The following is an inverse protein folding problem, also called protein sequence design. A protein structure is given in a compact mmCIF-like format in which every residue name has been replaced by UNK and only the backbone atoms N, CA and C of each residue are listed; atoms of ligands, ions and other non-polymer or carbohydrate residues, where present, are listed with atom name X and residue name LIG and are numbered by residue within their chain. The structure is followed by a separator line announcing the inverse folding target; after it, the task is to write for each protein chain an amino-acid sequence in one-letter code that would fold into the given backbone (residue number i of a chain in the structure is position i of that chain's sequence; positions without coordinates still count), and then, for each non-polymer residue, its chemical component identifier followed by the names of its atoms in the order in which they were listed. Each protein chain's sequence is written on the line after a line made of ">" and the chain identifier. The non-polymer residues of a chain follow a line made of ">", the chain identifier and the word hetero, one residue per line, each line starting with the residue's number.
data_IF_913771213727
#
_entry.id   IF_913771213727
#
_cell.length_a   1.000
_cell.length_b   1.000
_cell.length_c   1.000
_cell.angle_alpha   90.00
_cell.angle_beta   90.00
_cell.angle_gamma   90.00
#
_symmetry.space_group_name_H-M   'P 1'
#
loop_
_entity.id
_entity.type
_entity.pdbx_description
1 polymer ?
#
# COMPACT_ATOMS: atom_id res chain seq x y z
N UNK A 1 3.10 87.80 -43.52
CA UNK A 1 3.25 89.01 -42.79
C UNK A 1 2.67 89.69 -42.12
N UNK A 2 2.55 89.66 -40.57
CA UNK A 2 2.41 90.28 -39.72
C UNK A 2 1.31 89.57 -39.16
N UNK A 3 1.07 89.42 -37.35
CA UNK A 3 2.22 89.89 -36.03
C UNK A 3 1.86 88.86 -35.48
N UNK A 4 2.67 87.78 -34.07
CA UNK A 4 3.29 88.59 -32.36
C UNK A 4 1.91 88.75 -31.94
N UNK A 5 1.83 88.77 -30.71
CA UNK A 5 2.43 88.22 -29.34
C UNK A 5 1.89 87.92 -28.36
N UNK A 6 1.72 86.88 -27.54
CA UNK A 6 2.04 87.56 -26.09
C UNK A 6 2.25 85.92 -25.53
N UNK A 7 3.03 85.71 -24.78
CA UNK A 7 3.52 84.46 -23.39
C UNK A 7 3.06 84.71 -22.23
N UNK A 8 2.36 84.49 -21.10
CA UNK A 8 2.99 82.88 -20.12
C UNK A 8 2.78 82.28 -19.07
N UNK A 9 3.39 81.24 -18.90
CA UNK A 9 3.66 80.54 -17.55
C UNK A 9 2.90 79.41 -17.37
N UNK A 10 4.00 78.25 -17.50
CA UNK A 10 3.47 76.46 -17.01
C UNK A 10 3.70 77.15 -15.06
N UNK A 11 2.89 76.58 -14.34
CA UNK A 11 2.66 74.96 -14.43
C UNK A 11 1.71 74.73 -12.75
N UNK A 12 1.81 72.91 -12.46
CA UNK A 12 1.20 72.32 -13.01
C UNK A 12 -0.43 71.61 -11.98
N UNK A 13 -0.94 70.88 -12.66
CA UNK A 13 -1.34 69.92 -11.52
C UNK A 13 -2.50 69.05 -12.77
N UNK A 14 -2.84 68.03 -13.44
CA UNK A 14 -2.83 66.70 -12.52
C UNK A 14 -4.62 66.46 -12.11
N UNK A 15 -5.31 65.32 -12.48
CA UNK A 15 -4.96 64.31 -13.72
C UNK A 15 -6.80 64.04 -13.64
N UNK A 16 -6.36 62.92 -14.67
CA UNK A 16 -8.01 62.60 -15.52
C UNK A 16 -9.05 61.89 -14.52
N UNK A 17 -9.79 62.52 -14.73
CA UNK A 17 -11.08 61.74 -14.21
C UNK A 17 -11.67 60.84 -15.50
N UNK A 18 -11.22 59.53 -14.88
CA UNK A 18 -11.61 58.56 -16.17
C UNK A 18 -12.04 56.99 -15.66
N UNK A 19 -13.21 56.81 -14.65
CA UNK A 19 -13.98 55.40 -14.72
C UNK A 19 -12.69 54.27 -14.02
N UNK A 20 -12.63 54.32 -12.91
CA UNK A 20 -12.17 53.02 -12.10
C UNK A 20 -13.07 52.09 -12.16
N UNK A 21 -13.18 50.78 -13.07
CA UNK A 21 -13.74 49.91 -12.73
C UNK A 21 -12.94 49.18 -12.20
N UNK A 22 -13.94 49.09 -10.95
CA UNK A 22 -13.05 48.26 -9.46
C UNK A 22 -13.47 46.52 -9.91
N UNK A 23 -12.57 45.95 -10.71
CA UNK A 23 -12.44 44.06 -10.91
C UNK A 23 -12.02 44.02 -9.28
N UNK A 24 -13.45 43.83 -8.44
CA UNK A 24 -13.35 43.31 -7.57
C UNK A 24 -12.71 41.68 -7.69
N UNK A 25 -11.75 41.56 -7.50
CA UNK A 25 -10.76 40.17 -7.81
C UNK A 25 -11.40 39.20 -6.73
N UNK A 26 -12.70 38.45 -7.06
CA UNK A 26 -13.20 37.56 -6.18
C UNK A 26 -12.54 36.77 -5.98
N UNK A 27 -12.13 37.02 -4.56
CA UNK A 27 -11.68 35.68 -4.09
C UNK A 27 -12.66 34.09 -3.73
N UNK A 28 -12.72 33.98 -5.08
CA UNK A 28 -12.80 32.37 -4.40
C UNK A 28 -12.34 31.66 -3.40
N UNK A 29 -12.96 32.11 -2.39
CA UNK A 29 -12.34 31.19 -1.19
C UNK A 29 -12.46 30.23 -1.43
N UNK A 30 -11.22 28.97 -1.81
CA UNK A 30 -10.99 27.72 -1.54
C UNK A 30 -11.10 26.59 -0.90
N UNK A 31 -12.51 27.82 -0.01
CA UNK A 31 -12.77 26.46 0.77
C UNK A 31 -14.19 25.86 0.11
N UNK A 32 -13.74 24.56 0.04
CA UNK A 32 -14.16 22.86 -0.23
C UNK A 32 -13.87 22.22 -1.26
N UNK A 33 -12.45 22.13 -1.34
CA UNK A 33 -12.23 20.74 -1.60
C UNK A 33 -11.82 20.04 -0.32
N UNK A 34 -12.58 18.67 0.02
CA UNK A 34 -12.06 18.06 1.02
C UNK A 34 -10.69 17.67 1.27
N UNK A 35 -10.39 17.81 2.24
CA UNK A 35 -8.70 17.52 2.39
C UNK A 35 -9.21 15.69 3.07
N UNK A 36 -8.70 15.14 2.06
CA UNK A 36 -8.50 13.47 2.41
C UNK A 36 -7.22 12.91 2.41
N UNK A 37 -6.38 13.59 3.50
CA UNK A 37 -4.96 13.10 3.62
C UNK A 37 -4.84 11.77 3.54
N UNK A 38 -3.80 11.22 3.08
CA UNK A 38 -3.30 9.55 3.08
C UNK A 38 -2.73 9.45 3.83
N UNK A 39 -2.73 8.78 5.12
CA UNK A 39 -2.10 8.01 6.35
C UNK A 39 -1.53 6.88 6.26
N UNK A 40 0.14 6.73 6.10
CA UNK A 40 1.03 5.77 5.63
C UNK A 40 2.05 5.35 6.89
N UNK A 41 1.96 4.29 7.35
CA UNK A 41 2.79 3.90 8.41
C UNK A 41 3.27 2.04 7.76
N UNK A 42 4.76 2.24 9.15
CA UNK A 42 4.86 0.43 8.82
C UNK A 42 4.37 0.08 10.35
N UNK A 43 3.52 -1.32 9.90
CA UNK A 43 3.08 -2.22 11.39
C UNK A 43 4.12 -3.17 10.94
N UNK A 44 4.69 -3.69 12.46
CA UNK A 44 5.72 -4.75 12.49
C UNK A 44 5.35 -6.16 13.07
N UNK A 45 5.00 -7.18 11.85
CA UNK A 45 5.37 -8.69 12.75
C UNK A 45 6.57 -9.05 13.05
N UNK A 46 5.95 -10.31 13.95
CA UNK A 46 7.12 -11.11 14.37
C UNK A 46 6.96 -12.57 13.91
N UNK A 47 7.58 -13.50 13.76
CA UNK A 47 7.27 -15.05 13.93
C UNK A 47 8.49 -15.33 14.97
N UNK A 48 8.34 -15.99 16.22
CA UNK A 48 9.35 -16.45 16.66
C UNK A 48 9.54 -17.79 16.47
N UNK A 49 10.91 -18.18 15.74
CA UNK A 49 11.17 -19.89 15.39
C UNK A 49 10.30 -20.20 14.14
N UNK A 50 10.34 -19.24 12.72
CA UNK A 50 9.84 -19.82 11.53
C UNK A 50 10.44 -20.55 10.99
N UNK A 51 9.75 -21.95 10.08
CA UNK A 51 10.52 -22.82 9.53
C UNK A 51 11.02 -21.60 8.55
N UNK A 52 11.54 -21.97 7.48
CA UNK A 52 12.50 -20.82 6.87
C UNK A 52 12.87 -21.10 5.68
N UNK A 53 12.29 -22.64 4.99
CA UNK A 53 11.89 -23.35 3.81
C UNK A 53 11.36 -22.36 2.72
N UNK A 54 11.59 -22.37 1.62
CA UNK A 54 10.27 -22.78 0.88
C UNK A 54 9.43 -21.27 0.62
N UNK A 55 8.31 -21.15 0.81
CA UNK A 55 8.14 -19.87 0.73
C UNK A 55 7.90 -19.00 2.08
N UNK A 56 8.34 -19.69 3.48
CA UNK A 56 8.37 -18.93 4.85
C UNK A 56 9.37 -18.69 5.04
N UNK A 57 10.31 -18.19 3.87
CA UNK A 57 11.45 -17.55 4.02
C UNK A 57 10.82 -15.77 3.65
N UNK A 58 10.28 -15.25 3.69
CA UNK A 58 9.51 -13.78 4.29
C UNK A 58 9.42 -14.13 5.79
N UNK A 59 9.36 -14.40 6.50
CA UNK A 59 9.56 -14.39 8.13
C UNK A 59 11.29 -14.35 8.16
N UNK A 60 12.29 -14.58 7.50
CA UNK A 60 13.54 -14.87 8.06
C UNK A 60 13.86 -12.40 7.95
N UNK A 61 14.68 -12.73 9.24
CA UNK A 61 15.00 -11.11 9.86
C UNK A 61 16.49 -11.03 9.92
N UNK A 62 17.05 -11.88 9.45
CA UNK A 62 18.49 -11.44 9.96
C UNK A 62 19.20 -11.26 8.50
N UNK A 63 18.39 -11.70 7.39
CA UNK A 63 19.29 -11.10 5.80
C UNK A 63 18.72 -11.06 4.74
N UNK A 64 17.22 -10.66 5.19
CA UNK A 64 16.26 -10.05 4.44
C UNK A 64 15.03 -9.01 4.61
N UNK A 65 14.19 -8.72 3.83
CA UNK A 65 13.48 -7.34 4.57
C UNK A 65 12.26 -8.19 3.81
N UNK A 66 11.16 -7.79 4.67
CA UNK A 66 9.47 -8.28 3.92
C UNK A 66 8.89 -6.98 3.81
N UNK A 67 8.49 -6.50 2.76
CA UNK A 67 7.43 -5.41 3.03
C UNK A 67 6.01 -5.87 2.25
N UNK A 68 4.87 -5.80 3.33
CA UNK A 68 3.65 -6.05 2.23
C UNK A 68 2.90 -4.97 2.73
N UNK A 69 2.10 -4.94 1.68
CA UNK A 69 1.34 -3.92 1.43
C UNK A 69 -0.35 -4.14 1.41
N UNK A 70 -1.06 -3.24 2.44
CA UNK A 70 -2.19 -3.44 2.96
C UNK A 70 -3.44 -2.67 2.31
N UNK A 71 -4.00 -3.37 1.23
CA UNK A 71 -4.83 -2.79 0.40
C UNK A 71 -6.11 -3.04 0.29
N UNK A 72 -6.44 -3.33 1.87
CA UNK A 72 -7.90 -3.40 2.37
C UNK A 72 -8.73 -2.61 1.28
N UNK A 73 -9.86 -2.87 1.31
CA UNK A 73 -11.48 -2.29 1.09
C UNK A 73 -11.19 -0.88 1.92
N UNK A 74 -11.21 -0.02 1.63
CA UNK A 74 -11.54 1.22 1.86
C UNK A 74 -12.43 1.18 3.39
N UNK A 75 -12.86 1.71 4.21
CA UNK A 75 -14.19 1.94 4.96
C UNK A 75 -15.27 2.83 4.25
N UNK A 76 -16.29 1.86 4.17
CA UNK A 76 -17.37 3.59 2.86
C UNK A 76 -17.49 4.16 4.38
N UNK A 77 -17.18 5.54 3.55
CA UNK A 77 -17.39 6.86 4.43
C UNK A 77 -16.39 7.13 5.86
N UNK A 78 -15.29 6.81 5.63
CA UNK A 78 -14.29 7.70 6.39
C UNK A 78 -12.73 8.25 5.54
N UNK A 79 -13.12 9.59 5.86
CA UNK A 79 -12.17 10.57 5.24
C UNK A 79 -10.70 10.34 5.35
N UNK A 80 -10.52 9.07 6.18
CA UNK A 80 -9.17 8.95 7.06
C UNK A 80 -8.94 7.68 6.85
N UNK A 81 -8.38 7.37 5.32
CA UNK A 81 -7.41 6.64 4.75
C UNK A 81 -6.19 6.03 5.49
N UNK A 82 -5.73 5.04 6.41
CA UNK A 82 -4.61 4.43 6.83
C UNK A 82 -3.94 3.09 5.76
N UNK A 83 -3.14 3.58 5.17
CA UNK A 83 -2.48 2.49 4.55
C UNK A 83 -1.18 1.72 5.35
N UNK A 84 -1.17 0.88 5.23
CA UNK A 84 0.36 0.18 5.63
C UNK A 84 1.09 -0.96 5.20
N UNK A 85 1.94 -0.77 5.74
CA UNK A 85 3.38 -1.30 5.03
C UNK A 85 3.94 -2.65 6.15
N UNK A 86 3.45 -3.64 6.50
CA UNK A 86 3.61 -4.51 7.35
C UNK A 86 4.92 -5.22 6.61
N UNK A 87 5.95 -5.05 7.92
CA UNK A 87 7.31 -5.85 7.79
C UNK A 87 8.02 -5.99 8.74
N UNK A 88 8.67 -7.12 8.99
CA UNK A 88 9.86 -7.81 9.41
C UNK A 88 10.66 -6.97 10.07
N UNK A 89 11.50 -5.92 9.66
CA UNK A 89 12.25 -4.92 9.72
C UNK A 89 11.88 -4.19 11.18
N UNK A 90 12.49 -4.59 12.55
CA UNK A 90 12.51 -3.24 13.50
C UNK A 90 12.75 -2.10 13.72
N UNK A 91 13.59 -1.80 13.19
CA UNK A 91 14.17 -0.36 12.40
C UNK A 91 13.20 0.05 11.87
N UNK A 92 12.08 0.39 10.82
CA UNK A 92 11.62 0.93 10.46
C UNK A 92 10.47 1.26 11.73
N UNK A 93 9.82 2.99 11.43
CA UNK A 93 9.68 3.69 12.69
C UNK A 93 8.04 3.55 12.07
N UNK A 94 7.33 3.54 13.04
CA UNK A 94 5.62 2.85 13.00
C UNK A 94 5.15 4.89 13.46
N UNK A 95 5.99 5.51 12.95
CA UNK A 95 5.50 6.53 12.97
C UNK A 95 4.80 7.24 11.82
N UNK A 96 3.28 8.02 11.81
CA UNK A 96 2.47 8.00 10.76
C UNK A 96 3.30 9.22 9.61
N UNK A 97 3.24 8.97 8.56
CA UNK A 97 3.63 10.39 7.87
C UNK A 97 2.08 10.44 6.54
N UNK A 98 1.72 11.87 6.57
CA UNK A 98 0.76 12.20 5.65
C UNK A 98 0.87 12.40 4.61
N UNK A 99 0.19 12.41 3.32
CA UNK A 99 0.43 12.43 1.98
C UNK A 99 -0.95 13.35 1.53
N UNK A 100 -1.03 14.37 0.97
CA UNK A 100 -1.92 15.50 0.28
C UNK A 100 -2.73 14.14 -0.91
N UNK A 101 -3.80 14.10 -0.65
CA UNK A 101 -5.09 13.10 -1.77
C UNK A 101 -6.11 14.10 -2.26
N UNK A 102 -6.32 14.17 -3.21
CA UNK A 102 -7.53 14.91 -3.97
C UNK A 102 -8.76 13.63 -3.98
N UNK A 103 -8.44 12.58 -3.28
CA UNK A 103 -9.96 11.85 -3.40
C UNK A 103 -10.09 10.91 -2.39
N UNK A 104 -11.43 10.29 -2.10
CA UNK A 104 -11.99 9.65 -0.82
C UNK A 104 -11.73 8.12 -1.10
N UNK A 105 -11.55 7.80 -2.64
CA UNK A 105 -11.51 6.02 -3.16
C UNK A 105 -10.02 6.64 -3.86
N UNK A 106 -8.89 6.45 -3.52
CA UNK A 106 -7.81 6.30 -4.23
C UNK A 106 -7.64 4.71 -4.85
N UNK A 107 -7.38 5.19 -6.16
CA UNK A 107 -7.36 3.66 -7.01
C UNK A 107 -6.23 3.07 -6.43
N UNK A 108 -5.82 1.32 -6.61
CA UNK A 108 -4.86 0.69 -5.75
C UNK A 108 -3.29 1.78 -6.21
N UNK A 109 -3.64 2.02 -8.27
CA UNK A 109 -2.18 1.95 -7.96
C UNK A 109 -1.48 3.13 -7.61
N UNK A 110 -2.48 4.20 -7.77
CA UNK A 110 -2.08 5.32 -6.44
C UNK A 110 -1.42 4.82 -5.28
N UNK A 111 -2.36 4.50 -4.29
CA UNK A 111 -2.45 3.02 -3.12
C UNK A 111 -0.66 3.37 -2.99
N UNK A 112 -0.88 1.88 -4.18
CA UNK A 112 0.64 1.56 -4.45
C UNK A 112 1.65 2.93 -4.59
N UNK A 113 1.50 3.30 -5.43
CA UNK A 113 2.92 4.45 -5.17
C UNK A 113 2.80 5.49 -4.38
N UNK A 114 2.02 5.83 -3.20
CA UNK A 114 2.20 6.14 -2.69
C UNK A 114 2.90 5.74 -0.94
N UNK A 115 2.22 4.39 -0.76
CA UNK A 115 3.50 3.38 0.06
C UNK A 115 4.63 3.03 -0.68
N UNK A 116 4.76 3.41 -2.43
CA UNK A 116 6.26 2.83 -2.08
C UNK A 116 6.98 4.11 -2.10
N UNK A 117 6.45 5.04 -2.29
CA UNK A 117 7.25 6.24 -1.76
C UNK A 117 7.92 6.29 -0.67
N UNK A 118 7.04 6.22 0.16
CA UNK A 118 7.40 5.89 1.75
C UNK A 118 8.29 4.54 2.21
N UNK A 119 8.29 3.73 1.59
CA UNK A 119 9.13 2.68 1.77
C UNK A 119 10.83 3.64 1.09
N UNK A 120 10.37 3.82 0.15
CA UNK A 120 11.79 3.88 -0.30
C UNK A 120 12.62 5.60 0.24
N UNK A 121 11.59 6.92 0.57
CA UNK A 121 12.18 7.28 1.50
C UNK A 121 12.56 7.11 2.61
N UNK A 122 12.14 5.83 3.39
CA UNK A 122 12.56 4.96 4.48
C UNK A 122 14.18 4.24 3.95
N UNK A 123 14.36 4.35 3.13
CA UNK A 123 15.65 3.12 2.75
C UNK A 123 16.73 3.74 2.55
N UNK A 124 17.96 3.53 3.29
CA UNK A 124 19.03 4.18 3.44
C UNK A 124 19.94 3.33 2.60
N UNK A 125 19.80 2.67 1.98
CA UNK A 125 20.49 1.32 1.19
C UNK A 125 20.27 1.52 -0.06
N UNK A 126 19.34 2.47 -0.65
CA UNK A 126 18.67 2.17 -1.82
C UNK A 126 18.37 3.80 -2.23
N UNK A 127 19.89 4.06 -3.53
CA UNK A 127 20.79 5.46 -4.08
C UNK A 127 18.96 5.51 -4.84
N UNK A 128 19.04 7.14 -4.77
CA UNK A 128 17.84 7.47 -5.61
C UNK A 128 17.97 7.35 -7.06
N UNK A 129 18.80 7.06 -7.93
CA UNK A 129 18.81 6.67 -9.02
C UNK A 129 18.12 5.12 -9.49
N UNK A 130 18.52 4.21 -8.26
CA UNK A 130 17.89 2.90 -8.30
C UNK A 130 16.65 2.84 -7.91
N UNK A 131 16.13 3.80 -6.51
CA UNK A 131 14.32 4.08 -6.34
C UNK A 131 13.51 4.22 -7.90
N UNK A 132 14.23 5.61 -8.55
CA UNK A 132 13.70 5.45 -9.77
C UNK A 132 13.74 4.54 -10.86
N UNK A 133 14.52 3.87 -10.78
CA UNK A 133 14.57 2.99 -12.13
C UNK A 133 13.79 1.89 -11.67
N UNK A 134 13.37 1.06 -10.32
CA UNK A 134 12.54 -0.11 -10.11
C UNK A 134 11.18 0.14 -9.37
N UNK A 135 10.70 1.64 -8.93
CA UNK A 135 9.54 2.45 -8.77
C UNK A 135 8.64 1.59 -9.71
N UNK A 136 8.64 2.14 -11.33
CA UNK A 136 7.45 1.21 -12.25
C UNK A 136 7.65 -0.11 -11.71
N UNK A 137 8.76 -0.35 -11.81
CA UNK A 137 9.02 -2.38 -11.92
C UNK A 137 8.09 -2.98 -11.00
N UNK A 138 8.57 -2.13 -9.55
CA UNK A 138 8.20 -2.80 -8.21
C UNK A 138 6.75 -2.18 -8.36
N UNK A 139 5.95 -1.33 -8.40
CA UNK A 139 4.58 -0.91 -8.82
C UNK A 139 3.78 -1.59 -9.89
N UNK A 140 4.12 -2.13 -10.61
CA UNK A 140 3.52 -3.17 -11.61
C UNK A 140 3.50 -4.67 -11.05
N UNK A 141 4.37 -4.71 -10.42
CA UNK A 141 4.64 -6.45 -9.98
C UNK A 141 3.29 -6.34 -8.65
N UNK A 142 3.36 -5.14 -7.89
CA UNK A 142 2.07 -5.78 -6.77
C UNK A 142 1.05 -5.34 -7.45
N UNK A 143 0.62 -4.48 -8.29
CA UNK A 143 -0.49 -4.57 -9.19
C UNK A 143 -1.08 -5.58 -9.46
N UNK A 144 -0.04 -6.23 -10.52
CA UNK A 144 -0.18 -7.80 -11.26
C UNK A 144 -0.10 -9.20 -10.19
N UNK A 145 0.65 -8.92 -8.81
CA UNK A 145 0.61 -9.93 -7.94
C UNK A 145 -0.96 -9.62 -7.25
N UNK A 146 -1.39 -9.01 -7.24
CA UNK A 146 -3.12 -8.31 -6.38
C UNK A 146 -4.13 -9.00 -7.39
N UNK A 147 -3.95 -9.05 -8.38
CA UNK A 147 -5.14 -9.84 -9.77
C UNK A 147 -4.59 -10.83 -9.51
N UNK A 148 -3.14 -11.80 -9.71
CA UNK A 148 -3.20 -13.11 -9.48
C UNK A 148 -3.25 -13.65 -8.21
N UNK A 149 -3.82 -13.33 -6.74
CA UNK A 149 -4.16 -13.18 -5.79
C UNK A 149 -5.23 -13.18 -5.58
N UNK A 150 -6.39 -12.30 -6.13
CA UNK A 150 -7.62 -12.07 -6.39
C UNK A 150 -7.99 -13.70 -7.13
N UNK A 151 -7.94 -13.47 -8.30
CA UNK A 151 -7.76 -14.74 -9.18
C UNK A 151 -8.07 -15.78 -8.58
N UNK A 152 -6.47 -16.43 -7.76
CA UNK A 152 -6.63 -17.82 -6.98
C UNK A 152 -7.71 -17.75 -6.19
N UNK A 153 -8.24 -16.92 -4.93
CA UNK A 153 -8.69 -16.80 -4.07
C UNK A 153 -9.78 -17.00 -4.20
N UNK A 154 -10.56 -16.30 -5.31
CA UNK A 154 -11.89 -16.68 -5.72
C UNK A 154 -12.58 -17.85 -6.46
N UNK A 155 -11.17 -18.43 -6.74
CA UNK A 155 -11.36 -19.84 -7.77
C UNK A 155 -12.02 -20.91 -6.57
N UNK A 156 -13.63 -21.41 -7.36
CA UNK A 156 -14.31 -22.46 -6.80
C UNK A 156 -13.38 -23.97 -7.00
N UNK A 157 -12.56 -23.93 -7.86
CA UNK A 157 -11.78 -25.19 -8.09
C UNK A 157 -10.99 -25.47 -6.73
N UNK A 158 -11.39 -26.99 -6.81
CA UNK A 158 -10.84 -27.92 -5.93
C UNK A 158 -9.13 -28.57 -6.14
N UNK A 159 -8.22 -27.44 -5.71
CA UNK A 159 -7.13 -27.87 -6.22
C UNK A 159 -5.97 -27.50 -5.35
N UNK A 160 -4.92 -28.13 -4.43
CA UNK A 160 -4.17 -27.48 -3.92
C UNK A 160 -3.14 -26.66 -4.35
N UNK A 161 -3.28 -25.66 -5.34
CA UNK A 161 -2.34 -24.94 -5.44
C UNK A 161 -2.53 -23.74 -5.37
N UNK A 162 -0.97 -23.66 -4.83
CA UNK A 162 -0.88 -22.53 -3.76
C UNK A 162 0.17 -21.04 -4.64
N UNK A 163 -0.71 -20.12 -4.97
CA UNK A 163 -0.21 -18.32 -5.33
C UNK A 163 0.77 -17.88 -4.19
N UNK A 164 1.90 -17.49 -4.81
CA UNK A 164 2.82 -16.91 -3.54
C UNK A 164 1.91 -15.30 -3.48
N UNK A 165 2.03 -15.06 -2.02
CA UNK A 165 1.75 -13.37 -2.09
C UNK A 165 2.69 -12.05 -2.29
N UNK A 166 3.94 -12.81 -2.67
CA UNK A 166 4.64 -11.99 -3.06
C UNK A 166 6.08 -12.71 -3.64
N UNK A 167 6.95 -11.43 -4.16
CA UNK A 167 8.37 -12.14 -4.82
C UNK A 167 9.50 -11.29 -4.76
N UNK A 168 10.60 -11.59 -4.93
CA UNK A 168 12.03 -11.23 -4.42
C UNK A 168 12.48 -9.83 -4.95
N UNK A 169 12.94 -8.94 -4.80
CA UNK A 169 13.85 -7.73 -5.56
C UNK A 169 15.09 -7.97 -4.48
N UNK A 170 16.45 -8.27 -5.26
CA UNK A 170 17.66 -8.06 -4.86
C UNK A 170 18.67 -6.92 -5.23
N UNK A 171 19.18 -6.14 -4.47
CA UNK A 171 20.30 -4.98 -5.10
C UNK A 171 21.10 -4.92 -4.31
N UNK A 172 22.26 -5.19 -4.86
CA UNK A 172 23.87 -6.21 -4.31
C UNK A 172 23.10 -7.22 -3.24
N UNK A 173 23.87 -6.55 -1.79
CA UNK A 173 24.25 -7.53 -1.00
C UNK A 173 22.23 -7.54 -0.45
N UNK A 174 21.74 -6.45 -0.68
CA UNK A 174 20.04 -6.78 -0.21
C UNK A 174 19.04 -7.08 -0.45
N UNK A 175 18.24 -8.30 0.45
CA UNK A 175 17.04 -8.58 -0.10
C UNK A 175 15.46 -8.31 0.53
N UNK A 176 14.99 -8.31 -0.33
CA UNK A 176 13.77 -7.60 -0.25
C UNK A 176 12.82 -8.62 -0.63
N UNK A 177 11.75 -8.93 0.12
CA UNK A 177 10.47 -9.44 -0.23
C UNK A 177 9.19 -8.79 -0.49
N UNK A 178 8.63 -8.09 -1.38
CA UNK A 178 7.63 -7.08 -1.79
C UNK A 178 6.26 -8.49 -2.27
N UNK A 179 4.91 -7.91 -1.12
CA UNK A 179 4.15 -8.54 -1.54
C UNK A 179 2.45 -7.76 -0.76
N UNK A 180 1.53 -8.79 -0.86
CA UNK A 180 0.26 -7.88 -0.37
C UNK A 180 -0.07 -8.26 1.09
N UNK A 181 -0.04 -7.50 2.30
CA UNK A 181 -0.58 -8.23 3.12
C UNK A 181 -2.03 -8.98 3.33
N UNK A 182 -1.90 -9.97 3.26
CA UNK A 182 -2.61 -11.27 3.49
C UNK A 182 -2.76 -11.85 4.80
N UNK A 183 -3.51 -11.96 5.83
CA UNK A 183 -3.36 -11.97 6.91
C UNK A 183 -3.65 -13.37 6.57
N UNK A 184 -3.50 -14.68 7.71
CA UNK A 184 -3.71 -15.84 8.38
C UNK A 184 -5.15 -16.04 8.46
N UNK A 185 -5.94 -16.78 7.74
CA UNK A 185 -7.06 -17.37 8.01
C UNK A 185 -7.79 -18.01 9.54
N UNK A 186 -6.70 -18.40 9.89
CA UNK A 186 -6.64 -19.32 11.40
C UNK A 186 -6.72 -18.08 12.75
N UNK A 187 -7.52 -18.78 13.83
CA UNK A 187 -7.58 -17.78 14.93
C UNK A 187 -6.39 -17.98 15.92
N UNK A 188 -5.87 -16.80 16.80
CA UNK A 188 -4.85 -16.98 17.53
C UNK A 188 -4.85 -17.97 18.65
N UNK A 189 -4.33 -19.29 18.78
CA UNK A 189 -4.45 -19.92 19.75
C UNK A 189 -3.97 -19.03 21.14
N UNK A 190 -5.13 -18.83 22.00
CA UNK A 190 -5.09 -18.40 23.43
C UNK A 190 -4.28 -18.66 23.83
N UNK A 191 -3.01 -17.88 24.44
CA UNK A 191 -2.17 -17.88 25.29
C UNK A 191 -3.48 -18.26 27.26
N UNK A 192 -3.32 -19.13 28.02
CA UNK A 192 -4.24 -18.85 29.04
C UNK A 192 -4.79 -17.17 29.63
N UNK A 193 -4.07 -16.36 29.13
CA UNK A 193 -4.46 -15.18 29.83
C UNK A 193 -4.68 -14.21 29.02
N UNK A 194 -5.33 -14.57 28.03
CA UNK A 194 -6.25 -13.38 26.72
C UNK A 194 -7.47 -13.72 26.12
N UNK A 195 -8.09 -12.62 25.66
CA UNK A 195 -9.81 -13.09 25.50
C UNK A 195 -9.53 -13.11 24.22
N UNK A 196 -10.75 -14.10 24.07
CA UNK A 196 -11.28 -15.04 23.14
C UNK A 196 -11.08 -14.36 21.44
N UNK A 197 -10.55 -15.16 20.37
CA UNK A 197 -10.81 -15.12 19.15
C UNK A 197 -10.12 -13.93 17.94
N UNK A 198 -8.98 -13.11 18.49
CA UNK A 198 -8.39 -12.52 17.56
C UNK A 198 -8.32 -13.14 16.57
N UNK A 199 -8.08 -12.73 15.30
CA UNK A 199 -7.86 -13.44 13.88
C UNK A 199 -6.65 -13.14 14.29
N UNK A 200 -5.47 -14.03 13.21
CA UNK A 200 -4.35 -14.22 13.20
C UNK A 200 -3.48 -13.19 11.98
N UNK A 201 -2.68 -11.59 12.85
CA UNK A 201 -2.29 -10.71 12.01
C UNK A 201 -0.70 -11.51 11.26
N UNK A 202 -0.38 -12.32 11.83
CA UNK A 202 0.90 -12.71 10.93
C UNK A 202 0.29 -13.33 9.27
N UNK A 203 1.53 -12.46 8.51
CA UNK A 203 0.88 -12.52 6.89
C UNK A 203 1.11 -14.02 6.43
N UNK A 204 -0.18 -14.11 5.56
CA UNK A 204 0.25 -15.51 4.88
C UNK A 204 1.25 -15.51 4.09
N UNK A 205 2.43 -16.67 3.69
CA UNK A 205 3.16 -16.78 2.25
C UNK A 205 2.24 -16.80 0.98
N UNK A 206 1.11 -17.66 1.14
CA UNK A 206 0.44 -17.90 -0.15
C UNK A 206 -1.17 -17.74 0.01
N UNK A 207 -1.82 -17.99 -1.16
CA UNK A 207 -3.57 -18.05 -0.68
C UNK A 207 -3.39 -19.12 -2.00
N UNK A 208 -4.40 -20.20 -1.41
CA UNK A 208 -5.07 -21.05 -2.48
C UNK A 208 -6.61 -20.97 -2.76
N UNK A 209 -7.68 -21.62 -3.38
CA UNK A 209 -8.78 -21.24 -4.10
C UNK A 209 -9.57 -21.47 -2.39
N UNK A 210 -10.66 -20.87 -2.58
CA UNK A 210 -11.54 -20.20 -1.61
C UNK A 210 -11.01 -19.70 -0.35
N UNK A 211 -10.10 -18.61 -1.00
CA UNK A 211 -9.36 -18.18 0.29
C UNK A 211 -8.32 -18.60 1.25
N UNK A 212 -8.31 -19.87 0.88
CA UNK A 212 -7.63 -20.67 2.45
C UNK A 212 -6.06 -20.15 2.03
N UNK A 213 -5.83 -20.16 3.62
CA UNK A 213 -4.44 -19.43 4.02
C UNK A 213 -4.13 -19.60 4.55
N UNK A 214 -2.43 -19.74 4.75
CA UNK A 214 -2.06 -19.84 6.58
C UNK A 214 -0.60 -19.24 6.47
N UNK A 215 -0.44 -18.83 7.84
CA UNK A 215 1.03 -18.57 8.37
C UNK A 215 2.31 -19.37 8.30
N UNK A 216 3.28 -19.33 8.80
CA UNK A 216 3.93 -20.59 9.11
C UNK A 216 3.74 -21.08 10.48
N UNK A 217 2.96 -20.40 11.35
CA UNK A 217 2.71 -21.50 12.63
C UNK A 217 1.49 -22.03 12.73
N UNK A 218 0.24 -21.80 11.34
CA UNK A 218 -0.62 -22.25 11.66
C UNK A 218 -1.00 -23.40 10.08
N UNK A 219 0.45 -23.11 9.21
CA UNK A 219 0.74 -24.12 8.15
C UNK A 219 0.58 -25.44 9.01
N UNK A 220 0.79 -26.27 9.80
CA UNK A 220 0.83 -27.48 10.11
C UNK A 220 -0.39 -27.98 10.17
N UNK A 221 -1.65 -27.45 11.17
CA UNK A 221 -2.68 -28.22 11.65
C UNK A 221 -3.52 -27.59 9.75
N UNK A 222 -2.99 -26.32 9.38
CA UNK A 222 -3.80 -25.84 8.27
C UNK A 222 -4.05 -27.27 6.84
N UNK A 223 -2.83 -27.66 6.53
CA UNK A 223 -2.36 -28.83 5.60
C UNK A 223 -3.22 -30.22 6.25
N UNK A 224 -3.32 -30.60 7.76
CA UNK A 224 -4.19 -31.62 8.34
C UNK A 224 -5.67 -31.27 7.92
N UNK A 225 -5.95 -30.59 7.82
CA UNK A 225 -7.75 -30.14 8.19
C UNK A 225 -8.00 -29.74 6.38
N UNK A 226 -7.60 -28.98 6.25
CA UNK A 226 -7.75 -28.33 4.45
C UNK A 226 -7.10 -28.48 3.26
N UNK A 227 -6.06 -29.50 3.10
CA UNK A 227 -5.91 -29.92 2.01
C UNK A 227 -6.97 -31.07 1.74
N UNK A 228 -7.81 -30.76 0.34
CA UNK A 228 -8.35 -31.71 -0.28
C UNK A 228 -7.54 -32.66 -0.50
N UNK A 229 -7.93 -33.58 -0.09
CA UNK A 229 -7.09 -35.15 -0.47
C UNK A 229 -8.03 -35.42 -1.79
N UNK A 230 -7.10 -35.39 -2.43
CA UNK A 230 -7.72 -36.20 -3.88
C UNK A 230 -7.24 -37.63 -3.91
N UNK A 231 -8.17 -37.94 -3.33
CA UNK A 231 -8.39 -39.55 -3.52
C UNK A 231 -9.36 -40.00 -4.59
N UNK A 232 -8.65 -40.57 -5.27
CA UNK A 232 -9.32 -40.68 -6.53
C UNK A 232 -10.17 -41.62 -6.33
N UNK A 233 -11.72 -41.06 -5.50
CA UNK A 233 -12.76 -42.19 -6.19
C UNK A 233 -13.48 -42.82 -6.98
N UNK A 234 -12.06 -43.99 -7.78
CA UNK A 234 -12.49 -44.37 -8.90
C UNK A 234 -11.88 -45.68 -8.48
N UNK A 235 -12.85 -46.63 -7.49
CA UNK A 235 -13.28 -47.89 -8.03
C UNK A 235 -13.82 -48.80 -6.65
N UNK A 236 -14.92 -48.58 -7.39
CA UNK A 236 -15.75 -50.04 -6.44
C UNK A 236 -17.27 -49.71 -6.54
N UNK A 237 -17.40 -49.94 -8.32
CA UNK A 237 -18.77 -50.63 -8.43
C UNK A 237 -18.91 -52.10 -7.55
N UNK A 238 -19.11 -52.50 -7.21
CA UNK A 238 -19.99 -53.49 -6.08
C UNK A 238 -20.32 -54.47 -7.71
N UNK A 239 -20.03 -55.76 -7.98
CA UNK A 239 -21.14 -56.29 -8.78
C UNK A 239 -22.39 -56.84 -7.66
#
# INVERSE_FOLDING_TARGET
>A
MISEHIIPKASPHNDNNGRKKSFTKRYYSSSLVGKFPLKISFSKFHVTRPNRAGYNKIYEIRRSRSYFFELNDLPTNTNDIHLRIHTNDYHMKSTPIFYHNTSCTPNDKYRISCMLTHFFSSQRVLPRKVQQKFFPFIRDRLLARKDMISSRANSSRDRNTTTRTFFNFTYKRYRFYFGLYIPCCQDQKGSPFHTPSEKCQVPSPFVMSRCRRACVTHQSSFFKNEILNNVRQHGRKTK
#
